data_IF_863645116753
#
_entry.id   IF_863645116753
#
_cell.length_a   1.000
_cell.length_b   1.000
_cell.length_c   1.000
_cell.angle_alpha   90.00
_cell.angle_beta   90.00
_cell.angle_gamma   90.00
#
_symmetry.space_group_name_H-M   'P 1'
#
loop_
_entity.id
_entity.type
_entity.pdbx_description
1 polymer ?
#
# COMPACT_ATOMS: atom_id res chain seq x y z
N UNK A 1 -4.73 18.50 -14.02
CA UNK A 1 -4.52 17.09 -12.68
C UNK A 1 -6.42 17.55 -11.56
N UNK A 2 -6.34 18.91 -11.35
CA UNK A 2 -7.66 19.23 -10.41
C UNK A 2 -8.68 19.33 -10.91
N UNK A 3 -9.28 19.74 -11.88
CA UNK A 3 -10.33 19.46 -12.49
C UNK A 3 -10.71 18.01 -12.69
N UNK A 4 -9.60 16.98 -12.98
CA UNK A 4 -9.95 15.21 -13.06
C UNK A 4 -10.59 14.95 -11.77
N UNK A 5 -9.55 15.58 -10.65
CA UNK A 5 -9.88 14.75 -9.71
C UNK A 5 -11.72 15.46 -9.18
N UNK A 6 -11.46 16.58 -9.41
CA UNK A 6 -13.32 17.21 -9.25
C UNK A 6 -14.16 16.21 -9.86
N UNK A 7 -13.78 15.63 -10.80
CA UNK A 7 -15.08 15.05 -12.18
C UNK A 7 -14.89 13.72 -11.16
N UNK A 8 -14.20 12.68 -11.21
CA UNK A 8 -13.95 11.18 -10.24
C UNK A 8 -14.61 11.45 -9.33
N UNK A 9 -14.46 12.25 -8.15
CA UNK A 9 -14.84 12.57 -7.07
C UNK A 9 -16.30 13.01 -7.06
N UNK A 10 -16.73 13.35 -8.03
CA UNK A 10 -18.40 14.12 -8.19
C UNK A 10 -18.74 12.63 -8.55
N UNK A 11 -18.40 12.00 -9.58
CA UNK A 11 -18.81 10.49 -9.80
C UNK A 11 -19.19 9.52 -8.78
N UNK A 12 -17.66 9.47 -8.02
CA UNK A 12 -18.05 8.52 -6.23
C UNK A 12 -19.05 8.64 -5.78
N UNK A 13 -19.03 10.15 -5.49
CA UNK A 13 -19.94 10.84 -4.53
C UNK A 13 -21.44 10.24 -5.20
N UNK A 14 -21.64 10.85 -6.13
CA UNK A 14 -23.05 10.25 -6.67
C UNK A 14 -23.58 8.38 -6.28
N UNK A 15 -22.46 7.59 -6.45
CA UNK A 15 -22.63 6.27 -6.12
C UNK A 15 -22.51 5.67 -4.50
N UNK A 16 -21.70 6.93 -3.94
CA UNK A 16 -21.21 6.42 -2.67
C UNK A 16 -22.23 6.71 -1.89
N UNK A 17 -22.19 6.19 -0.74
CA UNK A 17 -24.16 5.83 0.13
C UNK A 17 -22.92 5.99 1.79
N UNK A 18 -21.82 6.15 1.57
CA UNK A 18 -21.21 6.51 3.12
C UNK A 18 -20.36 7.26 3.17
N UNK A 19 -19.44 8.03 4.50
CA UNK A 19 -18.42 8.66 4.68
C UNK A 19 -17.33 8.62 5.27
N UNK A 20 -16.12 7.21 4.17
CA UNK A 20 -15.45 6.25 4.81
C UNK A 20 -14.26 7.90 5.31
N UNK A 21 -14.12 7.78 6.31
CA UNK A 21 -12.34 8.56 6.86
C UNK A 21 -11.25 7.41 6.56
N UNK A 22 -11.64 6.19 6.37
CA UNK A 22 -10.07 5.09 5.91
C UNK A 22 -10.58 4.66 4.97
N UNK A 23 -8.95 4.56 4.18
CA UNK A 23 -9.05 3.72 3.14
C UNK A 23 -7.96 2.65 3.10
N UNK A 24 -8.22 1.44 2.83
CA UNK A 24 -7.00 0.65 1.68
C UNK A 24 -6.32 0.29 0.82
N UNK A 25 -5.68 0.09 0.41
CA UNK A 25 -4.74 -0.38 -0.47
C UNK A 25 -4.74 -1.69 -0.70
N UNK A 26 -5.26 -2.66 -1.00
CA UNK A 26 -4.57 -4.16 -1.10
C UNK A 26 -3.64 -4.19 -2.13
N UNK A 27 -2.21 -4.83 -1.95
CA UNK A 27 -1.49 -5.81 -2.69
C UNK A 27 -1.49 -6.64 -3.34
N UNK A 28 -0.77 -7.38 -4.31
CA UNK A 28 -0.71 -8.73 -4.80
C UNK A 28 -1.13 -9.70 -3.66
N UNK A 29 -1.55 -10.89 -3.82
CA UNK A 29 -2.31 -11.40 -2.62
C UNK A 29 -2.84 -11.53 -1.35
N UNK A 30 -3.25 -10.09 -1.34
CA UNK A 30 -3.74 -9.76 0.15
C UNK A 30 -5.39 -8.83 -0.40
N UNK A 31 -6.03 -9.04 -1.65
CA UNK A 31 -7.30 -8.91 -2.23
C UNK A 31 -8.38 -9.64 -0.92
N UNK A 32 -8.10 -10.98 -0.19
CA UNK A 32 -9.43 -11.83 0.17
C UNK A 32 -9.77 -10.68 1.67
N UNK A 33 -8.85 -9.94 1.96
CA UNK A 33 -9.07 -8.95 2.68
C UNK A 33 -10.92 -8.27 2.56
N UNK A 34 -11.45 -7.89 1.50
CA UNK A 34 -12.52 -7.49 1.07
C UNK A 34 -13.70 -8.87 1.11
N UNK A 35 -13.34 -9.52 1.57
CA UNK A 35 -14.24 -10.77 1.93
C UNK A 35 -14.63 -10.58 3.66
N UNK A 36 -14.25 -9.60 4.40
CA UNK A 36 -14.65 -9.23 5.57
C UNK A 36 -15.66 -7.88 5.44
N UNK A 37 -15.26 -7.47 4.74
CA UNK A 37 -16.49 -5.94 4.41
C UNK A 37 -17.95 -6.64 4.30
N UNK A 38 -18.66 -6.29 4.99
CA UNK A 38 -20.15 -6.12 5.23
C UNK A 38 -20.39 -4.71 4.28
N UNK A 39 -22.20 -4.83 4.10
CA UNK A 39 -22.92 -3.60 3.48
C UNK A 39 -21.87 -3.15 1.45
N UNK A 40 -21.55 -4.22 1.48
CA UNK A 40 -20.39 -4.11 0.20
C UNK A 40 -21.30 -2.73 -0.78
N UNK A 41 -20.29 -1.85 -1.48
CA UNK A 41 -20.64 -1.13 -2.87
C UNK A 41 -19.44 -1.95 -3.37
N UNK A 42 -19.42 -2.03 -5.56
CA UNK A 42 -18.63 -1.48 -6.07
C UNK A 42 -18.55 -0.93 -7.06
N UNK A 43 -17.16 -0.45 -7.33
CA UNK A 43 -17.46 0.12 -8.28
C UNK A 43 -15.95 0.34 -9.15
N UNK A 44 -15.98 -0.74 -10.62
CA UNK A 44 -14.76 -0.92 -11.39
C UNK A 44 -13.90 0.41 -11.76
N UNK A 45 -12.74 -0.28 -11.42
CA UNK A 45 -11.98 1.00 -12.56
C UNK A 45 -11.73 2.11 -13.50
N UNK A 46 -12.30 1.03 -14.32
CA UNK A 46 -13.16 1.21 -15.25
C UNK A 46 -14.31 2.05 -16.18
N UNK A 47 -15.20 2.31 -15.02
CA UNK A 47 -16.34 2.96 -14.68
C UNK A 47 -15.99 4.47 -14.24
N UNK A 48 -14.56 4.50 -13.50
CA UNK A 48 -14.27 5.85 -12.87
C UNK A 48 -13.48 6.32 -13.93
N UNK A 49 -14.28 7.74 -13.84
CA UNK A 49 -13.65 9.00 -15.05
C UNK A 49 -12.22 9.00 -14.51
N UNK A 50 -11.36 9.22 -15.59
CA UNK A 50 -9.94 9.52 -15.22
C UNK A 50 -8.93 8.01 -14.23
N UNK A 51 -9.87 6.98 -13.94
CA UNK A 51 -8.88 5.87 -13.36
C UNK A 51 -8.02 5.36 -14.28
N UNK A 52 -6.71 5.12 -13.64
CA UNK A 52 -5.83 4.44 -14.46
C UNK A 52 -6.47 2.54 -14.54
N UNK A 53 -6.43 1.85 -15.49
CA UNK A 53 -6.68 0.24 -15.34
C UNK A 53 -5.70 -0.39 -14.64
N UNK A 54 -6.08 -1.12 -14.09
CA UNK A 54 -5.36 -2.09 -13.17
C UNK A 54 -4.84 -3.40 -14.42
N UNK A 55 -3.58 -3.89 -14.82
CA UNK A 55 -2.93 -5.00 -15.37
C UNK A 55 -2.60 -6.21 -15.21
N UNK A 56 -2.54 -5.77 -14.00
CA UNK A 56 -1.46 -6.73 -12.84
C UNK A 56 -2.66 -7.96 -12.98
N UNK A 57 -2.07 -9.19 -13.17
CA UNK A 57 -2.24 -10.39 -12.43
C UNK A 57 -3.09 -10.30 -11.31
N UNK A 58 -4.25 -10.73 -10.33
CA UNK A 58 -4.95 -10.88 -9.26
C UNK A 58 -5.48 -9.26 -9.08
N UNK A 59 -5.23 -8.50 -9.67
CA UNK A 59 -5.96 -7.40 -9.35
C UNK A 59 -7.33 -7.30 -9.92
N UNK A 60 -8.07 -7.16 -9.40
CA UNK A 60 -9.76 -7.06 -9.47
C UNK A 60 -10.31 -6.02 -9.76
N UNK A 61 -9.14 -5.11 -9.58
CA UNK A 61 -9.52 -3.42 -10.32
C UNK A 61 -10.82 -2.38 -9.75
N UNK A 62 -11.09 -2.76 -9.09
CA UNK A 62 -12.34 -2.43 -8.51
C UNK A 62 -12.38 -1.18 -7.04
N UNK A 63 -13.27 -0.53 -6.56
CA UNK A 63 -12.71 0.57 -5.77
C UNK A 63 -13.84 -0.45 -5.27
N UNK A 64 -14.05 -0.84 -3.66
CA UNK A 64 -14.97 -0.82 -2.56
C UNK A 64 -15.68 0.17 -1.43
N UNK A 65 -16.74 -0.09 -1.29
CA UNK A 65 -17.26 0.53 -0.53
C UNK A 65 -18.33 -0.12 0.73
N UNK A 66 -17.80 0.06 2.37
CA UNK A 66 -18.89 -0.94 2.93
C UNK A 66 -18.35 -0.62 4.27
N UNK A 67 -18.65 -1.83 5.22
CA UNK A 67 -18.15 -1.36 6.85
C UNK A 67 -16.94 -2.94 7.05
N UNK A 68 -15.53 -2.38 7.76
CA UNK A 68 -14.96 -3.23 8.39
C UNK A 68 -15.35 -3.53 9.95
N UNK A 69 -15.54 -4.18 10.60
CA UNK A 69 -16.21 -4.33 11.30
C UNK A 69 -17.04 -2.72 12.03
N UNK A 70 -17.07 -2.18 12.65
CA UNK A 70 -17.46 -1.26 13.01
C UNK A 70 -17.38 0.04 12.51
N UNK A 71 -16.20 -0.08 11.28
CA UNK A 71 -16.12 1.62 10.46
C UNK A 71 -16.03 1.50 8.72
N UNK A 72 -16.74 2.61 8.68
CA UNK A 72 -17.24 2.62 7.10
C UNK A 72 -15.67 2.98 6.19
N UNK A 73 -15.26 2.38 5.58
CA UNK A 73 -13.95 2.39 4.68
C UNK A 73 -14.60 2.27 2.76
N UNK A 74 -13.13 2.59 2.63
CA UNK A 74 -12.90 2.50 1.37
C UNK A 74 -11.59 1.51 1.11
N UNK A 75 -11.49 0.68 -0.04
CA UNK A 75 -10.72 -0.28 -0.46
C UNK A 75 -10.34 0.02 -1.68
N UNK A 76 -9.03 0.05 -2.31
CA UNK A 76 -8.56 -0.57 -3.30
C UNK A 76 -8.70 -1.59 -3.62
N UNK A 77 -9.27 -2.78 -4.18
CA UNK A 77 -8.72 -3.97 -4.54
C UNK A 77 -7.90 -4.17 -5.66
N UNK A 78 -6.79 -3.81 -5.62
CA UNK A 78 -5.48 -4.18 -6.83
C UNK A 78 -5.19 -2.05 -6.83
N UNK A 79 -3.90 -2.42 -7.49
CA UNK A 79 -3.04 -0.77 -7.49
C UNK A 79 -2.80 -0.64 -8.91
N UNK A 80 -1.36 0.56 -9.03
CA UNK A 80 -1.52 1.12 -10.43
C UNK A 80 -0.07 0.81 -9.88
N UNK A 81 0.94 0.73 -11.00
CA UNK A 81 2.47 0.10 -10.62
C UNK A 81 2.66 1.31 -11.90
N UNK A 82 4.31 1.94 -11.42
CA UNK A 82 5.09 2.13 -12.38
C UNK A 82 5.62 1.38 -13.74
N UNK A 83 5.62 0.49 -13.19
CA UNK A 83 6.01 -0.76 -14.34
C UNK A 83 4.90 -1.03 -15.62
N UNK A 84 4.02 -0.51 -14.99
CA UNK A 84 3.04 -1.27 -16.02
C UNK A 84 2.48 0.12 -17.28
N UNK A 85 3.48 1.04 -16.93
CA UNK A 85 3.72 2.25 -18.02
C UNK A 85 3.06 3.56 -17.51
N UNK A 86 2.73 3.44 -16.47
CA UNK A 86 1.63 5.16 -15.75
C UNK A 86 2.96 5.79 -15.08
N UNK A 87 2.92 6.88 -15.44
CA UNK A 87 3.41 8.30 -15.09
C UNK A 87 3.39 8.34 -13.21
N UNK A 88 4.47 8.73 -12.19
CA UNK A 88 3.73 8.64 -10.93
C UNK A 88 2.65 9.25 -10.36
N UNK A 89 2.13 10.45 -10.84
CA UNK A 89 0.99 11.32 -11.13
C UNK A 89 -0.36 10.44 -11.06
N UNK A 90 -0.50 9.46 -12.31
CA UNK A 90 -1.33 8.54 -12.24
C UNK A 90 -1.60 7.34 -11.37
N UNK A 91 -0.03 6.78 -11.06
CA UNK A 91 0.08 5.92 -9.87
C UNK A 91 -0.98 6.75 -8.54
N UNK A 92 -0.04 7.36 -8.46
CA UNK A 92 -1.17 8.44 -7.19
C UNK A 92 -2.18 9.05 -7.04
N UNK A 93 -2.38 9.00 -8.30
CA UNK A 93 -4.20 10.08 -8.69
C UNK A 93 -5.25 9.12 -7.59
N UNK A 94 -5.55 7.90 -7.45
CA UNK A 94 -6.21 7.62 -6.60
C UNK A 94 -5.79 8.14 -5.02
N UNK A 95 -5.00 8.11 -4.24
CA UNK A 95 -4.52 8.79 -3.66
C UNK A 95 -5.02 10.41 -3.20
N UNK A 96 -4.97 11.05 -4.80
CA UNK A 96 -5.55 12.49 -4.52
C UNK A 96 -7.10 12.57 -4.01
N UNK A 97 -7.60 11.57 -5.00
CA UNK A 97 -9.27 11.46 -5.11
C UNK A 97 -9.76 10.74 -3.38
N UNK A 98 -8.93 10.15 -2.88
CA UNK A 98 -9.10 9.56 -1.23
C UNK A 98 -8.92 11.39 -0.45
N UNK A 99 -8.21 11.61 -0.76
CA UNK A 99 -8.04 12.93 0.50
C UNK A 99 -9.45 13.93 -0.05
N UNK A 100 -9.85 14.01 -1.03
CA UNK A 100 -11.20 14.62 -1.67
C UNK A 100 -12.48 14.12 -0.95
N UNK A 101 -12.33 12.77 -0.77
CA UNK A 101 -13.57 12.09 -0.30
C UNK A 101 -13.44 12.27 0.96
N UNK A 102 -12.30 12.90 1.98
CA UNK A 102 -12.26 13.05 3.19
C UNK A 102 -11.67 12.17 3.74
N UNK A 103 -10.91 11.24 3.24
CA UNK A 103 -9.97 10.08 3.91
C UNK A 103 -9.08 11.10 4.60
N UNK A 104 -9.00 10.00 5.92
CA UNK A 104 -7.55 10.86 6.90
C UNK A 104 -7.18 9.61 7.57
N UNK A 105 -6.83 8.21 7.32
CA UNK A 105 -5.97 7.57 7.38
C UNK A 105 -6.14 6.67 6.03
N UNK A 106 -4.86 6.47 5.41
CA UNK A 106 -4.72 5.05 4.50
C UNK A 106 -3.58 3.91 5.40
N UNK A 107 -4.43 2.73 4.79
CA UNK A 107 -3.49 1.73 5.18
C UNK A 107 -2.77 1.13 3.84
N UNK A 108 -1.96 0.67 3.77
CA UNK A 108 -1.23 0.18 2.43
C UNK A 108 -0.17 -1.24 2.96
N UNK A 109 -0.76 -2.13 1.63
CA UNK A 109 0.08 -3.16 1.65
C UNK A 109 0.18 -4.39 0.54
N UNK A 110 1.72 -4.48 0.71
CA UNK A 110 2.07 -5.37 -1.14
C UNK A 110 3.00 -6.95 -0.25
N UNK A 111 3.51 -7.38 -1.64
CA UNK A 111 4.73 -8.22 -1.08
C UNK A 111 5.75 -7.57 -1.18
N UNK A 112 6.88 -7.83 -0.90
CA UNK A 112 8.23 -7.21 -0.83
C UNK A 112 9.28 -8.87 -0.45
N UNK A 113 10.24 -8.90 -1.71
CA UNK A 113 11.39 -9.39 -1.57
C UNK A 113 12.58 -8.91 0.30
N UNK A 114 12.43 -9.84 0.94
CA UNK A 114 13.34 -9.40 2.04
C UNK A 114 14.57 -9.45 2.16
N UNK A 115 15.65 -8.68 2.52
CA UNK A 115 16.62 -8.29 2.28
C UNK A 115 17.85 -8.70 4.08
N UNK A 116 16.62 -8.83 5.06
CA UNK A 116 17.56 -8.90 5.82
C UNK A 116 17.59 -10.01 6.52
N UNK A 117 18.72 -10.33 6.97
CA UNK A 117 19.08 -12.11 7.09
C UNK A 117 17.98 -12.65 8.46
N UNK A 118 17.84 -11.88 9.41
CA UNK A 118 16.89 -12.25 10.46
C UNK A 118 15.15 -12.33 9.88
N UNK A 119 14.65 -12.42 8.66
CA UNK A 119 13.59 -12.26 8.25
C UNK A 119 13.32 -14.05 7.97
N UNK A 120 12.24 -14.26 7.86
CA UNK A 120 11.51 -15.46 6.90
C UNK A 120 10.44 -15.21 6.42
N UNK A 121 10.18 -16.02 5.16
CA UNK A 121 9.53 -16.25 4.11
C UNK A 121 7.89 -16.21 4.59
N UNK A 122 6.87 -15.65 4.66
CA UNK A 122 5.53 -14.99 5.34
C UNK A 122 5.72 -14.41 6.69
N UNK A 123 6.96 -13.75 7.05
CA UNK A 123 6.83 -13.10 7.78
C UNK A 123 6.05 -11.57 7.69
N UNK A 124 5.31 -10.93 8.46
CA UNK A 124 4.68 -9.35 8.48
C UNK A 124 5.59 -8.37 8.87
N UNK A 125 6.27 -7.52 7.90
CA UNK A 125 7.24 -6.94 8.14
C UNK A 125 6.24 -5.38 8.30
N UNK A 126 5.86 -4.38 9.30
CA UNK A 126 5.40 -3.63 9.93
C UNK A 126 6.53 -2.52 9.62
N UNK A 127 6.04 -1.85 8.31
CA UNK A 127 6.92 -0.63 7.36
C UNK A 127 6.95 0.83 8.36
N UNK A 128 8.33 0.63 8.79
CA UNK A 128 8.57 2.25 9.64
C UNK A 128 9.29 3.41 8.53
N UNK A 129 9.67 2.99 7.98
CA UNK A 129 10.30 4.74 7.13
C UNK A 129 10.77 3.60 5.91
N UNK A 130 10.76 4.31 4.57
CA UNK A 130 10.93 3.89 3.06
C UNK A 130 12.52 4.34 2.67
N UNK A 131 12.77 3.71 1.37
CA UNK A 131 13.78 4.30 1.05
C UNK A 131 13.11 4.34 -0.54
N UNK A 132 13.19 6.12 -1.37
CA UNK A 132 12.46 6.07 -2.66
C UNK A 132 13.45 6.09 -3.73
N UNK A 133 13.73 4.95 -4.00
CA UNK A 133 14.36 4.28 -5.61
C UNK A 133 14.01 4.50 -7.01
N UNK A 134 12.38 5.33 -7.41
CA UNK A 134 11.99 5.35 -8.23
C UNK A 134 12.41 6.21 -9.06
N UNK A 135 12.77 6.47 -10.49
CA UNK A 135 12.71 7.30 -11.17
C UNK A 135 12.54 8.57 -11.44
N UNK A 136 11.01 8.49 -10.80
CA UNK A 136 10.31 9.84 -11.01
C UNK A 136 9.56 9.99 -9.33
N UNK A 137 9.59 11.15 -9.30
CA UNK A 137 8.88 11.56 -8.26
C UNK A 137 7.10 11.79 -8.19
N UNK A 138 6.52 11.69 -7.61
CA UNK A 138 5.27 11.78 -7.75
C UNK A 138 4.81 13.66 -7.92
N UNK A 139 5.68 14.25 -6.04
CA UNK A 139 5.40 15.69 -6.58
C UNK A 139 6.54 16.53 -7.42
N UNK A 140 7.11 15.92 -8.23
CA UNK A 140 7.65 16.83 -9.17
C UNK A 140 6.76 17.31 -10.05
N UNK A 141 7.02 18.72 -10.37
CA UNK A 141 6.29 19.97 -11.07
C UNK A 141 5.62 20.28 -10.73
N UNK A 142 4.76 21.25 -10.59
CA UNK A 142 3.72 22.46 -10.13
C UNK A 142 3.16 21.73 -8.90
N UNK A 143 3.70 22.58 -7.46
CA UNK A 143 2.62 22.04 -6.52
C UNK A 143 1.21 21.69 -6.89
N UNK A 144 0.09 21.53 -6.11
CA UNK A 144 -1.20 21.53 -6.01
C UNK A 144 -1.56 22.06 -4.68
N UNK A 145 -2.54 22.29 -4.37
CA UNK A 145 -2.86 22.99 -2.94
C UNK A 145 -3.69 21.83 -2.24
N UNK A 146 -2.64 20.66 -2.10
CA UNK A 146 -3.51 19.82 -1.10
C UNK A 146 -2.08 19.84 -0.02
N UNK A 147 -1.46 20.35 -0.38
CA UNK A 147 0.15 20.21 1.18
C UNK A 147 0.78 21.28 0.92
N UNK A 148 1.73 21.23 1.37
CA UNK A 148 3.53 22.19 1.46
C UNK A 148 3.83 21.52 -0.11
N UNK A 149 4.88 22.59 -0.95
CA UNK A 149 5.53 22.25 -1.81
C UNK A 149 6.64 21.37 -1.31
N UNK A 150 7.23 21.35 -0.40
CA UNK A 150 8.27 20.62 0.60
C UNK A 150 7.26 20.03 2.18
N UNK A 151 6.80 18.87 1.54
CA UNK A 151 6.00 18.25 3.01
C UNK A 151 7.53 17.69 3.70
N UNK A 152 6.88 17.64 5.13
CA UNK A 152 8.02 16.83 5.41
C UNK A 152 7.71 15.15 6.03
N UNK A 153 8.63 14.80 5.76
CA UNK A 153 8.74 13.26 5.86
C UNK A 153 9.30 12.71 6.77
N UNK A 154 10.28 13.18 7.86
CA UNK A 154 10.53 13.07 9.26
C UNK A 154 9.79 11.39 9.61
N UNK A 155 8.43 11.38 9.48
CA UNK A 155 7.82 10.51 9.66
C UNK A 155 6.42 10.56 9.24
N UNK A 156 6.86 9.37 7.78
CA UNK A 156 5.79 8.93 6.40
C UNK A 156 5.04 8.20 7.10
N UNK A 157 4.86 7.17 8.04
CA UNK A 157 4.55 6.25 8.47
C UNK A 157 4.15 6.55 9.83
N UNK A 158 2.63 6.25 10.60
CA UNK A 158 2.23 6.90 11.99
C UNK A 158 2.82 6.48 12.63
N UNK A 159 3.73 6.26 13.80
CA UNK A 159 4.09 5.90 14.99
C UNK A 159 3.30 5.49 15.98
N UNK A 160 1.78 5.95 15.73
CA UNK A 160 0.79 5.49 16.98
C UNK A 160 -0.12 4.39 16.80
N UNK A 161 0.07 4.36 14.53
CA UNK A 161 -0.74 3.35 14.13
C UNK A 161 0.39 1.96 14.20
N UNK A 162 1.61 2.42 14.13
CA UNK A 162 3.04 1.67 14.31
C UNK A 162 2.90 0.67 15.73
N UNK A 163 2.58 1.11 16.62
CA UNK A 163 2.92 0.95 17.95
C UNK A 163 1.82 0.62 18.11
N UNK A 164 0.15 0.66 18.20
CA UNK A 164 -1.09 -0.12 17.82
C UNK A 164 -0.48 -1.35 17.60
N UNK A 165 -0.33 -1.62 16.09
CA UNK A 165 -0.75 -2.80 15.29
C UNK A 165 0.48 -3.73 16.36
N UNK A 166 1.40 -3.38 16.58
CA UNK A 166 2.67 -4.18 17.51
C UNK A 166 1.66 -4.91 18.56
N UNK A 167 0.59 -4.25 19.13
CA UNK A 167 -0.15 -4.54 20.77
C UNK A 167 -0.96 -5.16 19.72
N UNK A 168 -1.44 -5.21 19.14
CA UNK A 168 -2.44 -6.16 18.61
C UNK A 168 -1.57 -7.60 18.08
N UNK A 169 -0.58 -7.40 17.60
CA UNK A 169 0.34 -8.32 17.39
C UNK A 169 0.36 -9.29 18.15
N UNK A 170 1.27 -8.90 19.07
CA UNK A 170 1.50 -9.31 20.39
C UNK A 170 0.30 -9.78 21.57
N UNK A 171 -1.04 -9.60 21.10
CA UNK A 171 -2.08 -9.97 22.06
C UNK A 171 -2.43 -10.98 21.18
N UNK A 172 -2.38 -11.16 20.01
CA UNK A 172 -2.83 -12.43 18.88
C UNK A 172 -2.12 -13.70 18.47
N UNK A 173 -0.95 -13.45 19.54
CA UNK A 173 0.79 -14.66 19.26
C UNK A 173 0.70 -14.09 17.57
N UNK A 174 0.72 -13.10 16.87
CA UNK A 174 1.46 -12.91 15.73
C UNK A 174 2.36 -12.48 15.21
N UNK A 175 3.71 -12.99 14.52
CA UNK A 175 4.53 -13.01 14.57
C UNK A 175 5.23 -11.58 13.06
N UNK A 176 5.07 -10.76 13.86
CA UNK A 176 5.70 -9.35 13.16
C UNK A 176 7.16 -8.63 13.50
N UNK A 177 7.56 -7.99 12.30
CA UNK A 177 8.84 -7.90 12.21
C UNK A 177 8.91 -6.15 11.89
N UNK A 178 9.98 -5.25 11.80
CA UNK A 178 9.72 -4.15 11.34
C UNK A 178 10.95 -3.83 10.60
N UNK A 179 10.89 -2.89 9.75
CA UNK A 179 11.81 -2.74 8.65
C UNK A 179 11.32 -1.39 7.71
N UNK A 180 12.56 -1.18 7.09
CA UNK A 180 12.44 0.01 5.59
C UNK A 180 12.61 -0.40 4.94
N UNK A 181 11.23 -0.15 4.08
CA UNK A 181 10.86 -0.47 2.68
C UNK A 181 11.63 0.39 1.47
N UNK A 182 11.98 -0.26 0.31
CA UNK A 182 12.95 0.34 -0.60
C UNK A 182 11.97 0.01 -1.71
N UNK A 183 11.35 1.70 -2.14
CA UNK A 183 10.64 1.13 -3.29
C UNK A 183 11.12 1.86 -4.79
N UNK A 184 11.32 0.61 -5.76
CA UNK A 184 11.67 0.62 -6.89
C UNK A 184 11.10 0.47 -8.29
N UNK A 185 11.42 0.35 -9.69
CA UNK A 185 10.47 0.64 -10.55
C UNK A 185 9.88 -0.70 -10.98
N UNK A 186 10.58 -2.16 -10.71
CA UNK A 186 10.60 -2.87 -11.48
C UNK A 186 10.47 -2.90 -13.01
N UNK A 187 10.22 -3.98 -13.63
CA UNK A 187 9.39 -5.12 -13.30
C UNK A 187 9.87 -6.00 -13.54
N UNK A 188 11.35 -6.36 -13.38
CA UNK A 188 12.53 -7.71 -12.90
C UNK A 188 12.89 -7.33 -11.53
N UNK A 189 12.51 -8.67 -10.52
CA UNK A 189 12.61 -9.15 -9.68
C UNK A 189 14.46 -8.33 -9.46
N UNK A 190 15.04 -8.62 -8.52
CA UNK A 190 16.34 -7.92 -8.24
C UNK A 190 17.45 -9.28 -8.44
N UNK A 191 18.90 -8.80 -8.80
CA UNK A 191 19.78 -9.16 -8.79
C UNK A 191 20.42 -8.90 -7.48
N UNK A 192 21.50 -10.25 -7.29
CA UNK A 192 21.77 -10.79 -6.20
C UNK A 192 22.81 -9.24 -5.62
N UNK A 193 23.26 -8.18 -6.83
CA UNK A 193 24.23 -7.40 -6.38
C UNK A 193 23.15 -6.05 -6.23
N UNK A 194 22.37 -5.92 -6.64
CA UNK A 194 20.85 -5.00 -6.40
C UNK A 194 20.05 -5.21 -4.78
N UNK A 195 20.18 -6.46 -4.26
CA UNK A 195 19.74 -7.02 -3.15
C UNK A 195 20.53 -6.59 -1.98
N UNK A 196 22.26 -7.07 -1.91
CA UNK A 196 23.54 -6.27 -1.66
C UNK A 196 23.48 -4.94 -1.18
N UNK A 197 23.11 -4.21 -2.85
CA UNK A 197 23.39 -2.84 -2.90
C UNK A 197 22.22 -2.09 -1.49
N UNK A 198 20.57 -2.39 -2.14
CA UNK A 198 19.90 -1.52 -1.15
C UNK A 198 20.03 -1.85 0.48
N UNK A 199 20.62 -3.92 0.73
CA UNK A 199 20.56 -3.84 2.09
C UNK A 199 22.05 -2.61 2.80
N UNK A 200 22.90 -2.27 2.14
CA UNK A 200 23.93 -1.44 2.54
C UNK A 200 23.51 -0.23 2.47
N UNK A 201 22.34 0.54 1.52
CA UNK A 201 21.48 1.22 2.04
C UNK A 201 20.69 1.41 2.91
N UNK A 202 20.46 0.61 3.52
CA UNK A 202 19.47 0.24 4.75
C UNK A 202 18.30 0.08 4.77
N UNK A 203 18.11 -1.05 3.68
CA UNK A 203 16.53 -1.22 3.60
C UNK A 203 16.51 -2.64 3.79
N UNK A 204 15.35 -3.06 4.26
CA UNK A 204 14.75 -4.23 5.37
C UNK A 204 14.49 -5.08 3.56
N UNK A 205 13.14 -4.80 3.29
CA UNK A 205 12.47 -4.95 2.18
C UNK A 205 12.74 -4.50 0.90
N UNK A 206 12.16 -5.41 -0.02
CA UNK A 206 12.08 -4.65 -1.67
C UNK A 206 11.03 -4.66 -2.25
N UNK A 207 10.44 -3.62 -2.82
CA UNK A 207 8.95 -3.99 -3.98
C UNK A 207 9.16 -2.93 -4.66
N UNK A 208 7.88 -2.73 -5.57
CA UNK A 208 7.89 -2.27 -6.80
C UNK A 208 6.36 -1.13 -6.50
N UNK A 209 5.87 -1.02 -5.46
CA UNK A 209 4.66 0.18 -5.24
C UNK A 209 5.15 1.22 -4.02
N UNK A 210 3.60 1.38 -3.19
CA UNK A 210 3.76 1.50 -2.21
C UNK A 210 4.28 3.18 -1.54
N UNK A 211 6.42 3.41 -2.26
CA UNK A 211 6.29 4.84 -1.31
C UNK A 211 6.11 5.91 -2.53
N UNK A 212 5.03 5.95 -3.46
CA UNK A 212 5.35 6.86 -4.17
C UNK A 212 3.48 7.20 -3.73
N UNK A 213 2.86 6.26 -3.23
CA UNK A 213 0.90 6.29 -2.90
C UNK A 213 1.33 6.89 -1.31
N UNK A 214 2.64 6.55 -0.56
CA UNK A 214 2.53 6.73 1.14
C UNK A 214 3.32 8.57 0.69
N UNK A 215 4.07 8.98 -0.07
CA UNK A 215 4.35 10.69 -0.62
C UNK A 215 3.27 11.37 -0.89
N UNK A 216 2.35 10.75 -1.79
CA UNK A 216 1.51 11.35 -2.08
C UNK A 216 0.19 11.95 -0.93
N UNK A 217 -0.02 10.93 0.31
CA UNK A 217 -0.63 10.81 1.23
C UNK A 217 -0.46 11.51 2.14
N UNK A 218 0.57 11.38 2.58
CA UNK A 218 1.83 12.29 3.58
C UNK A 218 1.37 13.91 2.89
N UNK A 219 1.87 14.27 2.03
CA UNK A 219 1.26 15.60 1.04
C UNK A 219 0.12 15.86 1.25
N UNK A 220 -0.78 15.44 1.51
CA UNK A 220 -2.52 15.09 1.52
C UNK A 220 -2.37 15.46 2.90
N UNK A 221 -2.00 15.58 4.00
CA UNK A 221 -2.59 15.23 4.94
C UNK A 221 -3.13 14.06 5.78
N UNK A 222 -2.64 13.01 5.00
CA UNK A 222 -3.63 11.91 5.05
C UNK A 222 -2.35 10.78 6.52
N UNK A 223 -2.48 10.61 7.22
CA UNK A 223 -1.83 9.33 7.82
C UNK A 223 -1.49 8.20 7.58
N UNK A 224 -0.73 7.03 7.76
CA UNK A 224 -0.30 5.97 6.98
C UNK A 224 0.13 4.95 7.61
N UNK A 225 -0.63 3.99 7.59
CA UNK A 225 -0.20 2.59 8.16
C UNK A 225 0.55 1.55 7.09
N UNK A 226 1.60 1.10 6.71
CA UNK A 226 2.08 0.20 5.59
C UNK A 226 2.24 -0.92 6.79
N UNK A 227 2.22 -2.24 6.00
CA UNK A 227 2.72 -3.36 6.19
C UNK A 227 3.12 -4.45 4.48
N UNK A 228 4.35 -5.05 4.74
CA UNK A 228 4.19 -5.85 4.08
C UNK A 228 4.41 -7.67 4.19
N UNK A 229 4.33 -8.22 3.10
CA UNK A 229 4.21 -9.78 3.64
C UNK A 229 5.77 -10.17 2.58
N UNK A 230 6.72 -10.67 3.58
CA UNK A 230 8.06 -11.10 3.28
C UNK A 230 8.27 -12.36 2.16
N UNK A 231 7.91 -12.20 0.93
CA UNK A 231 7.42 -13.62 -0.17
C UNK A 231 8.30 -14.11 -0.62
N UNK A 232 9.72 -13.53 -0.18
CA UNK A 232 11.13 -14.27 -0.86
C UNK A 232 12.10 -13.20 -0.29
N UNK A 233 13.28 -13.91 -0.02
CA UNK A 233 15.21 -13.75 0.71
C UNK A 233 15.63 -13.18 -0.15
N UNK A 234 16.23 -12.27 -0.84
CA UNK A 234 17.58 -11.42 -0.95
C UNK A 234 18.31 -11.59 -0.70
N UNK A 235 18.88 -12.48 0.49
CA UNK A 235 20.16 -12.72 1.41
C UNK A 235 21.13 -13.74 0.85
N UNK A 236 22.04 -13.02 0.95
CA UNK A 236 23.17 -14.33 0.78
C UNK A 236 23.04 -15.86 0.87
N UNK A 237 23.14 -16.78 0.06
CA UNK A 237 23.31 -17.86 0.60
C UNK A 237 21.99 -18.09 0.33
N UNK A 238 20.78 -17.36 0.27
CA UNK A 238 19.30 -17.92 0.69
C UNK A 238 18.86 -17.77 -1.22
N UNK A 239 19.57 -16.65 -1.96
CA UNK A 239 18.87 -15.94 -3.17
C UNK A 239 18.77 -17.33 -4.03
N UNK A 240 16.79 -17.11 -4.36
CA UNK A 240 16.43 -18.59 -5.41
C UNK A 240 16.18 -18.02 -6.27
N UNK A 241 15.45 -18.79 -7.64
CA UNK A 241 14.79 -18.00 -8.73
C UNK A 241 13.37 -18.17 -8.11
N UNK A 242 12.88 -16.67 -8.10
CA UNK A 242 11.60 -16.22 -7.57
C UNK A 242 10.79 -16.26 -8.88
N UNK A 243 9.22 -16.28 -8.79
CA UNK A 243 8.32 -16.66 -9.68
C UNK A 243 7.10 -15.95 -9.10
N UNK A 244 6.17 -15.29 -9.82
CA UNK A 244 4.83 -14.56 -9.18
C UNK A 244 4.03 -15.52 -8.72
N UNK A 245 3.91 -16.29 -9.16
CA UNK A 245 2.74 -17.35 -8.39
C UNK A 245 3.54 -17.92 -6.53
N UNK A 246 5.01 -17.95 -6.92
CA UNK A 246 5.38 -18.00 -5.65
C UNK A 246 5.07 -16.96 -4.70
N UNK A 247 5.60 -16.09 -5.46
CA UNK A 247 4.83 -14.46 -4.51
C UNK A 247 3.78 -14.34 -3.62
N UNK A 248 2.82 -14.98 -4.77
CA UNK A 248 1.37 -15.48 -4.87
C UNK A 248 1.01 -16.03 -3.27
N UNK A 249 1.86 -17.50 -3.75
CA UNK A 249 1.55 -18.33 -2.66
C UNK A 249 1.91 -18.23 -1.27
N UNK A 250 2.96 -17.58 -1.53
CA UNK A 250 3.69 -16.88 0.21
C UNK A 250 2.56 -15.75 0.84
N UNK A 251 2.18 -14.87 0.06
CA UNK A 251 1.26 -13.70 0.50
C UNK A 251 -0.31 -14.78 1.01
N UNK A 252 -0.62 -15.47 -0.03
CA UNK A 252 -1.84 -16.11 0.40
C UNK A 252 -2.25 -16.75 1.78
N UNK A 253 -1.02 -17.16 2.02
CA UNK A 253 -0.27 -17.52 3.73
C UNK A 253 -0.22 -17.20 4.81
N UNK A 254 0.14 -15.80 4.21
CA UNK A 254 0.20 -14.86 5.56
C UNK A 254 -0.66 -13.75 6.05
N UNK A 255 -1.25 -13.82 4.56
CA UNK A 255 -2.82 -12.69 4.53
C UNK A 255 -3.65 -13.10 5.86
N UNK A 256 -4.37 -14.02 6.68
CA UNK A 256 -5.22 -14.65 7.65
C UNK A 256 -4.92 -13.44 8.83
N UNK A 257 -3.19 -13.52 8.79
CA UNK A 257 -2.98 -13.36 10.00
C UNK A 257 -2.92 -11.04 9.59
N UNK A 258 -2.10 -11.09 8.89
CA UNK A 258 -2.36 -9.69 8.44
C UNK A 258 -3.65 -9.12 8.14
N UNK A 259 -5.13 -9.76 7.96
CA UNK A 259 -6.31 -9.38 7.56
C UNK A 259 -6.66 -8.51 9.31
N UNK A 260 -6.51 -10.12 10.23
CA UNK A 260 -6.93 -9.85 11.20
C UNK A 260 -6.05 -8.18 12.52
N UNK A 261 -4.38 -8.31 12.07
CA UNK A 261 -3.93 -6.81 12.58
C UNK A 261 -4.49 -5.62 11.98
N UNK A 262 -4.87 -5.92 10.32
CA UNK A 262 -5.35 -4.52 9.67
C UNK A 262 -7.15 -4.30 10.32
N UNK A 263 -7.63 -5.60 10.22
CA UNK A 263 -9.02 -5.23 10.92
C UNK A 263 -9.21 -4.97 12.43
N UNK A 264 -8.74 -5.25 13.04
CA UNK A 264 -8.32 -5.06 14.62
C UNK A 264 -7.59 -3.11 14.52
N UNK A 265 -6.72 -3.13 13.83
CA UNK A 265 -6.40 -2.13 13.89
C UNK A 265 -7.11 -0.60 13.44
N UNK A 266 -7.88 -0.82 12.39
CA UNK A 266 -8.87 0.26 11.98
C UNK A 266 -10.02 0.32 12.67
N UNK A 267 -10.49 -0.67 13.53
CA UNK A 267 -11.49 -1.04 14.10
C UNK A 267 -11.33 0.22 15.50
N UNK A 268 -9.85 0.32 16.17
CA UNK A 268 -9.65 1.15 17.06
C UNK A 268 -8.86 2.36 16.82
N UNK A 269 -8.12 2.46 15.40
CA UNK A 269 -8.01 3.76 15.22
C UNK A 269 -9.17 4.61 15.38
N UNK A 270 -9.03 5.86 15.88
CA UNK A 270 -9.85 6.59 16.07
C UNK A 270 -9.84 7.81 14.99
#
# INVERSE_FOLDING_TARGET
MLAKIQETVSFIREKMHTNPETAIILGTGLGSLVNEITDKYEIKYEEIPNFPLSTVEGHSGKLIFGKLGSKDIMAMQGRFHYYEGYSMKEVTFPVRVMRELGIKTLFVSNAAGGMNPDFEIGDLMIITDHINFFPEHPLRGKNIDYGPRFPDMSEPYSRALIGQAKEIASEKGIRVVEGIYVGVSGPTFETPAEYKMYRILGADAVGMSTVPEVIVAKHCGINVFGISVITDLGVEGKIVEVTHEEVQAAADKAQPYMTEIMRELINRAN
#
